data_IF_222812572887
#
_entry.id   IF_222812572887
#
_cell.length_a   1.000
_cell.length_b   1.000
_cell.length_c   1.000
_cell.angle_alpha   90.00
_cell.angle_beta   90.00
_cell.angle_gamma   90.00
#
_symmetry.space_group_name_H-M   'P 1'
#
loop_
_entity.id
_entity.type
_entity.pdbx_description
1 polymer ?
#
# COMPACT_ATOMS: atom_id res chain seq x y z
N UNK A 1 24.71 -2.19 8.80
CA UNK A 1 24.50 -0.81 9.52
C UNK A 1 22.71 -1.20 9.68
N UNK A 2 22.31 -1.46 10.62
CA UNK A 2 21.02 -1.79 10.73
C UNK A 2 20.54 -0.54 10.86
N UNK A 3 19.95 -0.98 9.45
CA UNK A 3 18.47 0.79 9.13
C UNK A 3 17.35 0.27 9.38
N UNK A 4 17.68 0.93 11.23
CA UNK A 4 16.47 0.30 11.98
C UNK A 4 15.57 1.46 11.74
N UNK A 5 14.55 1.72 10.53
CA UNK A 5 13.37 2.39 10.78
C UNK A 5 12.21 2.51 11.81
N UNK A 6 11.60 3.28 12.40
CA UNK A 6 10.39 2.98 13.28
C UNK A 6 9.42 2.59 12.66
N UNK A 7 8.65 2.08 13.30
CA UNK A 7 7.13 1.00 13.14
C UNK A 7 6.49 2.29 12.87
N UNK A 8 6.04 3.32 13.48
CA UNK A 8 5.56 4.42 13.44
C UNK A 8 6.43 5.45 13.18
N UNK A 9 6.02 7.04 12.49
CA UNK A 9 6.67 7.92 12.55
C UNK A 9 6.36 9.41 13.63
N UNK A 10 7.36 9.72 13.55
CA UNK A 10 7.54 11.06 15.14
C UNK A 10 7.18 12.10 14.10
N UNK A 11 6.71 12.88 14.76
CA UNK A 11 5.99 14.27 14.70
C UNK A 11 6.34 15.07 13.15
N UNK A 12 5.74 15.38 12.55
CA UNK A 12 5.97 16.05 10.77
C UNK A 12 6.85 15.10 10.25
N UNK A 13 6.33 13.48 10.40
CA UNK A 13 6.70 12.53 10.10
C UNK A 13 5.51 11.65 9.01
N UNK A 14 5.64 11.49 7.90
CA UNK A 14 4.83 10.37 7.00
C UNK A 14 5.28 9.68 6.60
N UNK A 15 4.55 7.63 6.27
CA UNK A 15 5.66 6.78 6.16
C UNK A 15 4.21 6.28 5.53
N UNK A 16 4.85 5.55 4.18
CA UNK A 16 4.21 4.56 3.18
C UNK A 16 3.70 3.72 3.87
N UNK A 17 2.27 3.02 4.84
CA UNK A 17 1.51 2.77 5.60
C UNK A 17 1.71 1.01 4.91
N UNK A 18 1.01 1.15 4.07
CA UNK A 18 0.40 0.28 3.14
C UNK A 18 0.15 0.29 1.81
N UNK A 19 -0.61 -0.23 1.14
CA UNK A 19 -0.88 -0.72 -0.29
C UNK A 19 -1.65 -1.63 -0.75
N UNK A 20 -3.18 -1.18 -1.03
CA UNK A 20 -4.19 -2.84 -0.88
C UNK A 20 -5.03 -2.73 -2.37
N UNK A 21 -4.83 -3.61 -2.79
CA UNK A 21 -5.15 -4.32 -3.95
C UNK A 21 -6.93 -4.46 -3.82
N UNK A 22 -7.28 -4.03 -4.64
CA UNK A 22 -9.41 -4.28 -4.78
C UNK A 22 -9.42 -5.79 -5.87
N UNK A 23 -10.09 -7.15 -5.02
CA UNK A 23 -9.96 -7.94 -6.41
C UNK A 23 -11.55 -8.30 -6.06
N UNK A 24 -12.30 -9.14 -6.89
CA UNK A 24 -13.37 -9.46 -7.34
C UNK A 24 -13.03 -10.86 -6.50
N UNK A 25 -12.39 -11.73 -6.44
CA UNK A 25 -12.24 -12.87 -5.04
C UNK A 25 -11.26 -12.80 -4.43
N UNK A 26 -10.90 -12.68 -2.67
CA UNK A 26 -9.77 -12.91 -2.21
C UNK A 26 -9.29 -14.11 -2.40
N UNK A 27 -10.37 -15.30 -2.18
CA UNK A 27 -9.63 -17.16 -2.53
C UNK A 27 -8.75 -16.96 -3.51
N UNK A 28 -8.98 -17.07 -5.15
CA UNK A 28 -8.73 -16.33 -5.99
C UNK A 28 -7.08 -15.82 -5.88
N UNK A 29 -7.15 -14.65 -5.01
CA UNK A 29 -6.39 -13.51 -5.14
C UNK A 29 -5.12 -14.22 -3.90
N UNK A 30 -5.37 -14.86 -3.48
CA UNK A 30 -4.69 -15.03 -1.73
C UNK A 30 -3.33 -15.63 -2.71
N UNK A 31 -3.51 -16.69 -3.06
CA UNK A 31 -2.29 -17.38 -3.55
C UNK A 31 -0.94 -16.98 -4.19
N UNK A 32 -1.52 -15.55 -5.18
CA UNK A 32 -0.54 -14.90 -5.69
C UNK A 32 0.35 -14.38 -4.64
N UNK A 33 -0.20 -13.86 -3.63
CA UNK A 33 0.42 -13.32 -2.16
C UNK A 33 1.45 -14.32 -1.55
N UNK A 34 1.05 -15.47 -1.14
CA UNK A 34 1.83 -15.90 -0.89
C UNK A 34 2.79 -16.85 -1.52
N UNK A 35 2.86 -16.59 -2.92
CA UNK A 35 3.55 -17.52 -3.77
C UNK A 35 4.84 -16.72 -3.84
N UNK A 36 4.61 -15.14 -3.63
CA UNK A 36 5.80 -14.10 -3.51
C UNK A 36 5.99 -13.84 -2.18
N UNK A 37 5.71 -15.12 -1.10
CA UNK A 37 6.47 -15.17 0.17
C UNK A 37 5.91 -14.16 1.09
N UNK A 38 4.34 -13.68 0.91
CA UNK A 38 3.53 -12.71 1.85
C UNK A 38 2.84 -13.92 2.66
N UNK A 39 2.95 -14.16 3.75
CA UNK A 39 1.60 -14.64 4.66
C UNK A 39 0.84 -14.11 4.49
N UNK A 40 -0.70 -14.53 4.15
CA UNK A 40 -2.10 -13.83 4.74
C UNK A 40 -1.96 -13.79 6.13
N UNK A 41 -2.78 -12.99 6.59
CA UNK A 41 -3.80 -13.12 7.92
C UNK A 41 -4.75 -13.59 7.73
N UNK A 42 -5.87 -14.18 8.94
CA UNK A 42 -7.13 -14.21 8.63
C UNK A 42 -7.70 -13.27 8.19
N UNK A 43 -8.95 -13.79 7.50
CA UNK A 43 -9.67 -13.36 6.52
C UNK A 43 -10.95 -12.37 7.56
N UNK A 44 -10.52 -11.36 7.45
CA UNK A 44 -11.30 -9.80 8.35
C UNK A 44 -12.15 -9.14 7.69
N UNK A 45 -13.68 -9.46 8.34
CA UNK A 45 -14.59 -8.35 7.63
C UNK A 45 -14.23 -7.32 8.50
N UNK A 46 -14.43 -5.79 7.44
CA UNK A 46 -14.47 -4.70 7.72
C UNK A 46 -15.83 -4.42 8.45
N UNK A 47 -15.52 -3.71 9.89
CA UNK A 47 -16.73 -3.45 10.83
C UNK A 47 -16.29 -2.22 11.82
N UNK A 48 -17.10 -0.95 12.07
CA UNK A 48 -16.64 0.05 12.69
C UNK A 48 -17.35 -0.28 13.98
N UNK A 49 -16.97 0.01 15.39
CA UNK A 49 -17.98 -0.50 16.55
C UNK A 49 -18.54 0.75 16.62
N UNK A 50 -19.92 1.39 16.84
CA UNK A 50 -19.96 2.66 17.76
C UNK A 50 -20.39 2.80 18.97
N UNK A 51 -20.34 3.85 19.73
CA UNK A 51 -19.87 3.81 21.10
C UNK A 51 -21.04 3.23 22.04
N UNK A 52 -22.25 2.82 21.19
CA UNK A 52 -23.19 1.79 21.62
C UNK A 52 -22.90 0.60 21.50
N UNK A 53 -21.87 0.13 21.17
CA UNK A 53 -21.77 -1.39 20.69
C UNK A 53 -22.11 -2.15 19.71
N UNK A 54 -22.97 -1.10 18.52
CA UNK A 54 -23.63 -1.11 17.67
C UNK A 54 -22.60 -1.40 16.59
N UNK A 55 -22.08 -2.45 16.18
CA UNK A 55 -21.44 -2.93 14.87
C UNK A 55 -21.71 -2.87 13.40
N UNK A 56 -21.37 -1.78 12.94
CA UNK A 56 -21.84 -1.37 11.26
C UNK A 56 -20.48 -1.79 10.72
N UNK A 57 -21.08 -2.58 9.84
CA UNK A 57 -20.13 -3.44 8.57
C UNK A 57 -19.89 -2.09 7.47
N UNK A 58 -18.64 -2.16 7.18
CA UNK A 58 -17.71 -0.90 5.99
C UNK A 58 -18.20 -1.22 4.85
N UNK A 59 -18.87 -3.20 4.36
CA UNK A 59 -18.69 -3.58 3.10
C UNK A 59 -18.11 -4.11 2.37
N UNK A 60 -16.68 -3.90 2.95
CA UNK A 60 -15.22 -4.51 2.10
C UNK A 60 -14.53 -5.53 3.59
N UNK A 61 -13.84 -6.73 3.21
CA UNK A 61 -13.25 -7.63 4.09
C UNK A 61 -11.72 -7.69 3.24
N UNK A 62 -10.89 -7.99 4.26
CA UNK A 62 -9.09 -8.18 3.90
C UNK A 62 -8.51 -10.14 4.21
N UNK A 63 -7.29 -9.94 3.86
CA UNK A 63 -6.03 -10.47 4.22
C UNK A 63 -5.37 -9.86 4.12
N UNK A 64 -3.95 -9.51 4.97
CA UNK A 64 -3.00 -8.55 4.70
C UNK A 64 -1.16 -9.59 4.61
N UNK A 65 -0.52 -9.14 3.82
CA UNK A 65 0.73 -9.85 3.84
C UNK A 65 1.34 -8.54 4.65
N UNK A 66 1.74 -9.17 5.72
CA UNK A 66 2.65 -8.11 6.68
C UNK A 66 4.39 -8.23 6.25
N UNK A 67 4.56 -6.71 6.13
CA UNK A 67 5.94 -6.94 5.67
C UNK A 67 6.93 -5.93 7.22
N UNK A 68 7.96 -6.46 7.70
CA UNK A 68 8.44 -5.67 8.73
C UNK A 68 8.00 -4.25 8.89
N UNK A 69 8.42 -3.54 7.74
CA UNK A 69 7.78 -2.21 7.54
C UNK A 69 6.80 -1.88 6.50
N UNK A 70 5.85 -1.66 6.55
CA UNK A 70 4.27 -1.85 6.22
C UNK A 70 3.93 -3.31 6.13
N UNK A 71 2.93 -3.06 5.01
CA UNK A 71 1.63 -4.65 5.06
C UNK A 71 1.30 -4.31 3.18
N UNK A 72 0.90 -5.15 2.07
CA UNK A 72 -0.07 -5.47 1.70
C UNK A 72 -1.54 -5.80 2.12
N UNK A 73 -2.24 -4.91 1.41
CA UNK A 73 -3.74 -5.29 1.95
C UNK A 73 -4.85 -6.19 0.58
N UNK A 74 -5.31 -6.97 0.83
CA UNK A 74 -5.75 -7.57 -0.31
C UNK A 74 -7.42 -7.84 0.51
N UNK A 75 -8.06 -6.57 -0.27
CA UNK A 75 -9.49 -6.51 -0.20
C UNK A 75 -10.04 -6.77 -1.44
N UNK A 76 -11.49 -7.49 -0.75
CA UNK A 76 -12.65 -7.93 -1.39
C UNK A 76 -13.78 -7.28 -0.98
N UNK A 77 -14.86 -7.04 -1.73
CA UNK A 77 -16.33 -6.23 -1.68
C UNK A 77 -17.00 -7.62 -0.66
N UNK A 78 -17.70 -7.36 0.06
CA UNK A 78 -18.17 -7.66 1.07
C UNK A 78 -20.09 -7.73 0.65
N UNK A 79 -20.95 -9.05 0.22
CA UNK A 79 -22.08 -8.83 -0.60
C UNK A 79 -23.48 -7.83 0.37
N UNK A 80 -23.98 -7.23 -0.34
CA UNK A 80 -25.47 -6.73 0.26
C UNK A 80 -24.88 -5.72 1.91
N UNK A 81 -23.96 -5.03 1.28
CA UNK A 81 -23.69 -3.85 2.42
C UNK A 81 -23.59 -2.69 0.93
N UNK A 82 -24.15 -1.51 0.95
CA UNK A 82 -24.45 -0.43 0.11
C UNK A 82 -23.37 0.88 1.30
N UNK A 83 -22.68 1.21 0.80
CA UNK A 83 -21.62 2.30 1.39
C UNK A 83 -20.56 2.93 0.63
N UNK A 84 -20.30 4.81 0.57
CA UNK A 84 -19.48 5.30 -0.26
C UNK A 84 -18.41 4.51 -0.14
N UNK A 85 -18.06 3.52 0.76
CA UNK A 85 -16.31 2.78 0.57
C UNK A 85 -16.69 1.45 -0.85
N UNK A 86 -17.87 1.08 -0.83
CA UNK A 86 -18.24 0.27 -1.53
C UNK A 86 -18.26 1.01 -3.21
N UNK A 87 -19.11 1.72 -3.26
CA UNK A 87 -19.20 2.62 -4.56
C UNK A 87 -17.75 2.88 -4.95
N UNK A 88 -16.98 3.23 -4.04
CA UNK A 88 -15.55 3.36 -4.35
C UNK A 88 -15.13 2.18 -4.98
N UNK A 89 -15.23 1.15 -4.63
CA UNK A 89 -14.17 -0.14 -4.12
C UNK A 89 -14.69 -1.08 -5.80
N UNK A 90 -16.32 -0.86 -6.08
CA UNK A 90 -16.86 -1.24 -7.31
C UNK A 90 -16.28 -0.21 -8.63
N UNK A 91 -16.63 0.85 -8.13
CA UNK A 91 -16.01 2.30 -9.09
C UNK A 91 -14.47 2.11 -9.87
N UNK A 92 -13.81 1.36 -8.77
CA UNK A 92 -12.07 0.87 -8.50
C UNK A 92 -12.17 -0.39 -9.54
N UNK A 93 -12.70 -1.46 -9.28
CA UNK A 93 -12.53 -2.81 -9.48
C UNK A 93 -13.45 -2.63 -11.07
N UNK A 94 -14.31 -1.98 -11.41
CA UNK A 94 -14.44 -1.37 -12.64
C UNK A 94 -13.65 -1.02 -13.92
N UNK A 95 -12.34 -0.48 -13.35
CA UNK A 95 -11.43 -0.08 -14.17
C UNK A 95 -10.49 -1.00 -14.34
N UNK A 96 -10.19 -1.91 -13.20
CA UNK A 96 -9.38 -2.97 -13.01
C UNK A 96 -9.06 -3.69 -11.95
N UNK A 97 -8.80 -4.83 -11.45
CA UNK A 97 -8.53 -5.77 -10.39
C UNK A 97 -6.54 -5.03 -10.50
N UNK A 98 -6.53 -4.40 -8.88
CA UNK A 98 -5.17 -4.38 -8.48
C UNK A 98 -5.11 -3.48 -7.98
N UNK A 99 -4.00 -2.58 -7.71
CA UNK A 99 -3.73 -1.52 -6.35
C UNK A 99 -4.25 -0.08 -6.42
N UNK A 100 -5.50 0.01 -6.03
CA UNK A 100 -6.58 1.08 -5.98
C UNK A 100 -6.49 1.52 -4.96
N UNK A 101 -5.51 1.09 -2.96
CA UNK A 101 -5.60 1.87 -2.28
C UNK A 101 -3.84 2.57 -1.93
N UNK A 102 -4.01 3.57 -1.64
CA UNK A 102 -2.63 3.84 -0.99
C UNK A 102 -2.33 4.77 0.55
N UNK A 103 -2.01 4.16 1.57
CA UNK A 103 -2.54 4.95 2.85
C UNK A 103 -1.03 5.08 3.88
N UNK A 104 -0.98 6.08 4.04
CA UNK A 104 -0.14 6.69 4.48
C UNK A 104 -0.27 7.26 6.84
N UNK A 105 0.84 6.53 7.32
CA UNK A 105 0.88 6.58 8.63
C UNK A 105 1.16 8.01 9.11
N UNK A 106 0.97 8.91 9.76
CA UNK A 106 1.21 9.75 10.71
C UNK A 106 1.01 9.83 12.13
N UNK A 107 1.59 10.32 13.12
CA UNK A 107 1.89 10.85 14.53
C UNK A 107 0.59 11.23 14.94
N UNK A 108 -0.13 12.15 14.28
CA UNK A 108 -1.49 12.88 14.86
C UNK A 108 -2.13 13.08 13.47
N UNK A 109 -3.28 12.80 13.93
CA UNK A 109 -4.79 12.87 13.08
C UNK A 109 -5.14 14.07 13.07
N UNK A 110 -4.92 14.51 13.87
CA UNK A 110 -6.11 15.86 14.11
C UNK A 110 -4.88 17.04 13.66
N UNK A 111 -4.11 17.11 13.81
CA UNK A 111 -3.33 18.00 13.20
C UNK A 111 -3.05 17.25 11.64
N UNK A 112 -2.62 16.62 10.95
CA UNK A 112 -2.68 15.98 9.70
C UNK A 112 -4.43 16.56 9.11
N UNK A 113 -5.46 16.29 9.95
CA UNK A 113 -6.77 16.65 9.39
C UNK A 113 -6.89 18.50 9.07
N UNK A 114 -6.14 18.99 10.24
CA UNK A 114 -5.88 20.36 9.59
C UNK A 114 -5.34 20.65 8.64
N UNK A 115 -4.15 20.08 8.59
CA UNK A 115 -3.18 20.12 7.74
C UNK A 115 -4.16 20.32 5.82
N UNK A 116 -4.21 19.11 5.85
CA UNK A 116 -5.39 18.35 4.51
C UNK A 116 -6.31 19.51 3.88
N UNK A 117 -7.36 20.07 4.85
CA UNK A 117 -8.38 21.25 4.44
C UNK A 117 -7.54 22.66 4.61
N UNK A 118 -6.65 23.09 5.19
CA UNK A 118 -5.54 24.05 4.83
C UNK A 118 -5.39 23.97 3.14
N UNK A 119 -4.92 22.71 2.74
CA UNK A 119 -4.29 22.12 1.56
C UNK A 119 -5.33 22.03 0.65
N UNK A 120 -6.60 21.98 1.19
CA UNK A 120 -8.07 22.33 -0.02
C UNK A 120 -8.43 21.24 -0.28
N UNK A 121 -8.17 20.22 0.90
CA UNK A 121 -8.58 18.95 0.68
C UNK A 121 -9.86 18.82 1.69
N UNK A 122 -11.03 18.03 1.51
CA UNK A 122 -12.01 17.58 2.49
C UNK A 122 -11.98 16.58 2.99
N UNK A 123 -11.07 16.27 4.38
CA UNK A 123 -11.48 15.17 4.90
C UNK A 123 -12.73 15.15 5.82
N UNK A 124 -12.79 13.61 5.77
CA UNK A 124 -13.70 13.26 6.81
C UNK A 124 -13.36 13.67 8.12
N UNK A 125 -14.56 13.43 9.52
CA UNK A 125 -13.81 13.40 11.02
C UNK A 125 -13.06 12.49 10.64
N UNK A 126 -11.89 11.61 11.69
CA UNK A 126 -10.71 10.42 11.76
C UNK A 126 -11.98 9.86 12.74
N UNK A 127 -11.96 8.44 12.23
CA UNK A 127 -12.64 7.21 12.22
C UNK A 127 -11.87 6.54 13.36
N UNK A 128 -11.95 6.31 14.57
CA UNK A 128 -11.23 5.01 15.43
C UNK A 128 -12.08 4.19 14.96
N UNK A 129 -10.45 2.83 14.71
CA UNK A 129 -11.48 1.66 14.48
C UNK A 129 -9.95 0.37 15.38
N UNK A 130 -11.38 -0.21 16.08
CA UNK A 130 -11.05 -1.15 16.66
C UNK A 130 -11.45 -2.51 16.50
N UNK A 131 -10.24 -3.04 16.39
CA UNK A 131 -10.99 -4.81 16.25
C UNK A 131 -10.05 -6.18 17.18
N UNK A 132 -10.44 -6.97 17.91
CA UNK A 132 -10.02 -7.94 18.64
C UNK A 132 -9.02 -8.64 17.60
N UNK A 133 -7.46 -8.80 17.98
CA UNK A 133 -6.81 -9.60 17.25
C UNK A 133 -6.21 -10.57 18.09
N UNK A 134 -6.12 -11.91 18.08
CA UNK A 134 -5.36 -13.21 18.56
C UNK A 134 -3.85 -13.11 18.60
N UNK A 135 -3.38 -13.06 19.68
CA UNK A 135 -1.78 -12.68 20.01
C UNK A 135 -1.21 -13.74 19.62
N UNK A 136 -0.02 -13.94 19.02
CA UNK A 136 1.26 -15.37 18.81
C UNK A 136 1.70 -15.58 20.29
N UNK A 137 1.28 -15.49 21.23
CA UNK A 137 1.50 -15.63 23.05
C UNK A 137 0.06 -16.50 23.74
N UNK A 138 -1.15 -16.25 22.79
CA UNK A 138 -2.26 -16.93 22.72
C UNK A 138 -3.17 -16.27 23.50
N UNK A 139 -2.94 -14.69 23.94
CA UNK A 139 -3.86 -13.76 24.55
C UNK A 139 -4.58 -12.83 23.21
N UNK A 140 -5.53 -12.08 23.89
CA UNK A 140 -6.43 -10.92 23.10
C UNK A 140 -6.07 -9.79 23.21
N UNK A 141 -5.59 -9.29 22.23
CA UNK A 141 -5.10 -8.21 21.92
C UNK A 141 -5.99 -7.55 21.29
N UNK A 142 -5.97 -5.82 21.20
CA UNK A 142 -6.96 -4.79 20.48
C UNK A 142 -6.40 -4.22 19.23
N UNK A 143 -6.31 -4.37 18.31
CA UNK A 143 -5.35 -3.53 17.09
C UNK A 143 -6.21 -2.08 16.98
N UNK A 144 -5.70 -0.94 16.99
CA UNK A 144 -6.20 0.28 17.01
C UNK A 144 -5.53 1.20 16.08
N UNK A 145 -6.13 2.10 15.17
CA UNK A 145 -5.41 2.89 14.17
C UNK A 145 -7.06 4.23 14.07
N UNK A 146 -6.73 5.13 13.93
CA UNK A 146 -7.19 6.34 13.59
C UNK A 146 -7.28 6.41 12.04
N UNK A 147 -8.37 6.42 11.35
CA UNK A 147 -8.40 6.62 10.26
C UNK A 147 -8.64 8.05 9.70
N UNK A 148 -8.17 9.13 8.84
CA UNK A 148 -8.99 9.77 7.76
C UNK A 148 -9.46 9.56 6.77
N UNK A 149 -10.55 9.87 5.94
CA UNK A 149 -11.12 9.20 4.80
C UNK A 149 -10.85 10.82 3.99
N UNK A 150 -10.59 10.78 2.43
CA UNK A 150 -11.22 11.48 1.83
C UNK A 150 -12.32 11.26 1.49
N UNK A 151 -13.79 12.37 0.05
CA UNK A 151 -14.11 11.64 -0.59
C UNK A 151 -13.89 10.65 -1.40
N UNK A 152 -14.71 10.08 -2.19
CA UNK A 152 -14.23 9.01 -2.88
C UNK A 152 -13.74 9.76 -4.42
N UNK A 153 -13.99 11.33 -4.63
CA UNK A 153 -13.14 11.60 -6.05
C UNK A 153 -12.24 12.96 -5.60
N UNK A 154 -12.04 12.80 -4.24
CA UNK A 154 -11.19 13.35 -4.16
C UNK A 154 -9.23 13.28 -4.48
N UNK A 155 -9.00 12.06 -4.69
CA UNK A 155 -8.02 11.45 -5.30
C UNK A 155 -8.27 10.65 -6.45
N UNK A 156 -7.32 11.01 -7.82
CA UNK A 156 -8.11 10.38 -9.44
C UNK A 156 -7.87 8.68 -9.30
N UNK A 157 -6.61 7.88 -8.49
CA UNK A 157 -5.68 6.88 -8.71
C UNK A 157 -6.82 5.59 -8.01
N UNK A 158 -7.43 6.42 -6.84
CA UNK A 158 -8.34 5.33 -6.20
C UNK A 158 -8.29 6.01 -4.36
N UNK A 159 -8.83 4.93 -3.74
CA UNK A 159 -8.77 5.21 -2.03
C UNK A 159 -7.45 5.53 -1.75
N UNK A 160 -7.07 6.94 -1.46
CA UNK A 160 -6.10 7.73 -0.88
C UNK A 160 -6.18 8.11 0.64
N UNK A 161 -5.47 7.66 1.56
CA UNK A 161 -5.58 8.23 3.18
C UNK A 161 -4.73 7.69 4.12
N UNK A 162 -5.32 9.05 5.31
CA UNK A 162 -4.07 8.66 6.17
C UNK A 162 -4.57 8.04 7.45
N UNK A 163 -3.83 7.12 8.13
CA UNK A 163 -4.09 6.97 9.90
C UNK A 163 -2.48 7.23 10.87
N UNK A 164 -2.89 7.37 12.15
CA UNK A 164 -2.82 6.80 12.83
C UNK A 164 -2.19 5.35 13.34
N UNK A 165 -1.30 4.58 13.85
CA UNK A 165 -1.30 3.40 14.56
C UNK A 165 -1.02 3.50 15.58
N UNK A 166 -1.94 3.33 17.05
CA UNK A 166 -2.16 3.43 17.76
C UNK A 166 -1.65 1.77 18.59
N UNK A 167 -1.80 0.81 17.68
CA UNK A 167 -1.35 -0.57 18.82
C UNK A 167 -0.31 -1.28 17.36
N UNK A 168 0.99 -0.60 17.27
CA UNK A 168 1.25 -1.58 16.02
C UNK A 168 2.67 -2.79 16.44
N UNK A 169 2.34 -2.97 17.82
CA UNK A 169 3.40 -4.37 18.08
C UNK A 169 2.03 -5.46 17.99
N UNK A 170 1.05 -4.83 18.33
CA UNK A 170 -0.60 -5.88 17.91
C UNK A 170 -1.00 -6.26 16.78
N UNK A 171 -0.77 -5.67 15.55
CA UNK A 171 -0.49 -5.77 14.79
C UNK A 171 0.50 -6.36 13.53
N UNK A 172 2.03 -6.22 13.91
CA UNK A 172 2.88 -6.53 13.11
C UNK A 172 3.95 -7.45 14.25
N UNK A 173 2.75 -8.78 14.38
CA UNK A 173 3.13 -9.82 14.73
C UNK A 173 3.96 -10.88 14.34
N UNK A 174 5.36 -11.40 14.13
CA UNK A 174 6.10 -12.54 13.92
C UNK A 174 5.24 -13.41 13.27
N UNK A 175 4.75 -13.75 13.88
CA UNK A 175 3.39 -15.45 12.57
C UNK A 175 2.95 -14.98 11.22
N UNK A 176 2.89 -13.30 11.19
CA UNK A 176 1.98 -13.20 10.08
C UNK A 176 2.83 -11.91 9.60
N UNK A 177 4.60 -11.64 9.71
CA UNK A 177 4.96 -11.12 9.33
C UNK A 177 6.19 -11.84 8.17
N UNK A 178 6.34 -11.02 6.53
CA UNK A 178 7.44 -12.26 5.96
C UNK A 178 8.37 -12.04 6.39
N UNK A 179 8.94 -13.70 6.57
CA UNK A 179 10.91 -13.72 6.86
C UNK A 179 11.44 -14.41 5.29
N UNK A 180 10.61 -15.45 5.20
CA UNK A 180 11.02 -16.26 4.20
C UNK A 180 11.73 -15.41 2.98
N UNK A 181 11.06 -15.09 2.26
CA UNK A 181 11.84 -14.47 0.85
C UNK A 181 12.70 -12.99 1.63
N UNK A 182 13.22 -12.36 2.81
CA UNK A 182 14.00 -11.53 3.67
C UNK A 182 13.51 -9.68 3.06
N UNK A 183 12.18 -10.23 2.76
CA UNK A 183 11.18 -8.74 2.82
C UNK A 183 11.20 -7.82 3.93
N UNK A 184 11.80 -6.81 3.36
CA UNK A 184 11.86 -5.98 4.53
C UNK A 184 11.57 -4.66 4.67
N UNK A 185 11.00 -4.29 3.74
CA UNK A 185 9.74 -2.93 3.71
C UNK A 185 9.04 -2.25 2.51
N UNK A 186 7.96 -1.82 2.79
CA UNK A 186 7.44 -1.37 1.79
C UNK A 186 8.31 -0.13 0.89
N UNK A 187 9.02 0.22 0.51
CA UNK A 187 9.53 1.01 0.18
C UNK A 187 9.06 2.00 -0.96
N UNK A 188 8.22 2.12 -2.33
CA UNK A 188 7.51 3.37 -2.59
C UNK A 188 6.37 2.65 -3.98
N UNK A 189 6.06 2.92 -4.62
CA UNK A 189 4.66 2.86 -5.23
C UNK A 189 5.27 3.56 -6.88
N UNK A 190 4.64 3.06 -7.91
CA UNK A 190 4.97 3.86 -9.29
C UNK A 190 3.05 3.99 -9.67
N UNK A 191 3.00 5.30 -10.34
CA UNK A 191 2.10 5.53 -10.36
C UNK A 191 1.83 6.24 -11.71
N UNK A 192 1.30 5.83 -12.81
CA UNK A 192 1.06 5.70 -14.21
C UNK A 192 -0.26 6.90 -14.14
N UNK A 193 0.18 8.07 -15.16
CA UNK A 193 -1.43 9.43 -14.82
C UNK A 193 -0.88 10.51 -15.96
N UNK A 194 -1.87 10.15 -16.79
CA UNK A 194 -2.14 11.32 -18.12
C UNK A 194 -1.35 12.57 -17.75
N UNK A 195 -1.45 13.41 -16.73
CA UNK A 195 -0.77 14.09 -16.33
C UNK A 195 0.14 14.63 -14.95
N UNK A 196 1.53 13.94 -15.16
CA UNK A 196 2.48 13.67 -14.09
C UNK A 196 2.52 15.42 -13.25
N UNK A 197 2.49 16.47 -14.39
CA UNK A 197 2.56 17.82 -13.12
C UNK A 197 1.33 17.82 -12.06
N UNK A 198 -0.07 17.66 -12.52
CA UNK A 198 -0.80 17.52 -11.89
C UNK A 198 -1.10 16.55 -10.57
N UNK A 199 -0.67 15.51 -10.79
CA UNK A 199 -1.01 14.52 -10.09
C UNK A 199 0.52 14.11 -8.72
N UNK A 200 1.92 15.09 -9.21
CA UNK A 200 2.80 15.67 -8.38
C UNK A 200 2.50 16.65 -6.86
N UNK A 201 2.06 18.02 -7.73
CA UNK A 201 1.07 18.88 -7.33
C UNK A 201 0.41 18.43 -5.95
N UNK A 202 -0.62 17.51 -6.30
CA UNK A 202 -1.72 16.67 -5.84
C UNK A 202 -0.90 16.39 -4.60
N UNK A 203 0.03 15.31 -4.85
CA UNK A 203 0.38 14.34 -3.86
C UNK A 203 1.48 14.97 -2.99
N UNK A 204 1.89 16.85 -3.44
CA UNK A 204 2.56 17.21 -2.84
C UNK A 204 1.92 18.11 -1.79
N UNK A 205 0.83 18.58 -2.06
CA UNK A 205 -0.03 19.12 -1.06
C UNK A 205 -0.86 18.03 -0.39
N UNK A 206 -0.94 17.08 -0.76
CA UNK A 206 -1.50 15.51 0.32
C UNK A 206 -0.66 14.87 1.20
N UNK A 207 0.42 14.88 0.85
CA UNK A 207 1.59 14.36 1.73
C UNK A 207 2.44 15.83 2.70
N UNK A 208 2.55 16.56 1.91
CA UNK A 208 3.43 17.80 2.74
C UNK A 208 4.86 17.53 2.77
N UNK A 209 5.07 17.39 1.05
CA UNK A 209 6.41 16.29 1.03
C UNK A 209 6.37 17.12 -0.35
N UNK A 210 8.19 17.14 -1.19
CA UNK A 210 8.27 18.21 -1.85
C UNK A 210 8.33 17.42 -3.24
N UNK A 211 7.83 17.26 -4.28
CA UNK A 211 7.87 16.52 -5.39
C UNK A 211 9.58 16.85 -6.00
N UNK A 212 10.02 16.09 -6.29
CA UNK A 212 11.51 16.43 -7.43
C UNK A 212 11.24 15.78 -8.48
N UNK A 213 11.67 16.77 -9.70
CA UNK A 213 11.78 16.46 -11.20
C UNK A 213 12.43 15.44 -11.22
N UNK A 214 12.49 14.83 -12.16
CA UNK A 214 13.55 13.99 -12.32
C UNK A 214 13.22 13.17 -13.57
N UNK A 215 14.43 13.38 -14.07
CA UNK A 215 14.29 12.54 -15.56
C UNK A 215 12.89 12.71 -16.84
N UNK A 216 12.06 11.48 -16.94
CA UNK A 216 10.65 11.81 -17.27
C UNK A 216 9.56 11.72 -16.21
N UNK A 217 9.87 11.88 -14.86
CA UNK A 217 8.79 12.17 -14.46
C UNK A 217 8.75 12.54 -12.62
N UNK A 218 8.02 12.17 -11.42
CA UNK A 218 8.43 12.90 -10.51
C UNK A 218 8.48 12.26 -9.73
N UNK A 219 9.48 12.10 -8.50
CA UNK A 219 9.91 12.11 -6.96
C UNK A 219 9.08 12.48 -6.06
N UNK A 220 8.56 12.33 -5.37
CA UNK A 220 8.36 12.39 -3.56
C UNK A 220 8.94 11.75 -2.82
N UNK A 221 9.87 11.73 -2.51
CA UNK A 221 10.54 11.07 -1.17
C UNK A 221 9.87 11.53 0.22
N UNK A 222 9.08 10.22 0.69
CA UNK A 222 8.59 10.32 2.18
C UNK A 222 9.71 10.28 3.52
N UNK A 223 9.43 10.35 4.34
CA UNK A 223 10.22 10.06 5.28
C UNK A 223 10.68 8.28 5.82
N UNK A 224 9.28 7.72 5.33
CA UNK A 224 9.75 6.45 4.82
C UNK A 224 8.96 5.94 3.67
N UNK A 225 9.79 5.08 2.12
CA UNK A 225 8.98 5.21 1.32
C UNK A 225 9.42 6.66 0.32
N UNK A 226 9.00 6.29 -1.13
CA UNK A 226 8.21 6.84 -1.77
C UNK A 226 6.94 6.43 -2.73
N UNK A 227 6.73 7.96 -3.78
CA UNK A 227 5.52 7.92 -4.61
C UNK A 227 6.43 8.34 -5.58
N UNK A 228 6.73 7.58 -7.26
CA UNK A 228 6.80 8.16 -8.24
C UNK A 228 5.59 8.16 -8.91
N UNK A 229 5.68 8.98 -10.06
CA UNK A 229 4.48 9.52 -11.11
C UNK A 229 5.16 9.76 -12.37
N UNK A 230 4.96 8.87 -13.08
CA UNK A 230 5.24 9.67 -14.25
C UNK A 230 3.94 8.81 -15.76
N UNK A 231 4.45 9.60 -16.96
CA UNK A 231 3.37 8.93 -17.68
C UNK A 231 3.32 7.78 -18.48
N UNK A 232 2.75 7.07 -19.18
CA UNK A 232 2.82 5.58 -19.58
C UNK A 232 3.62 5.33 -20.55
N UNK A 233 4.61 6.00 -21.25
CA UNK A 233 5.97 5.90 -22.03
C UNK A 233 6.51 5.54 -20.91
N UNK A 234 6.54 6.87 -20.01
CA UNK A 234 8.25 6.30 -18.83
C UNK A 234 7.99 5.17 -18.21
N UNK A 235 6.55 4.91 -17.76
CA UNK A 235 5.87 4.16 -16.92
C UNK A 235 6.80 2.51 -17.76
N UNK A 236 6.70 2.52 -18.86
CA UNK A 236 6.45 0.92 -19.88
C UNK A 236 8.46 0.89 -20.34
N UNK A 237 9.27 2.25 -19.69
CA UNK A 237 10.65 1.93 -19.90
C UNK A 237 10.92 1.75 -18.28
N UNK A 238 10.34 2.08 -17.72
CA UNK A 238 10.46 1.78 -16.10
C UNK A 238 10.05 -0.08 -15.92
N UNK A 239 9.11 -0.28 -16.25
CA UNK A 239 8.66 -1.44 -15.81
C UNK A 239 8.43 -2.39 -17.23
N UNK A 240 9.02 -3.18 -17.79
CA UNK A 240 9.21 -4.09 -18.87
C UNK A 240 7.67 -5.04 -19.20
N UNK A 241 6.97 -5.12 -19.73
CA UNK A 241 5.85 -5.80 -20.41
C UNK A 241 4.72 -5.05 -18.98
N UNK A 242 4.66 -4.12 -18.45
CA UNK A 242 3.88 -3.15 -17.77
C UNK A 242 2.22 -3.26 -18.83
N UNK A 243 1.34 -4.19 -18.44
CA UNK A 243 -0.29 -3.77 -18.85
C UNK A 243 -0.64 -2.78 -18.28
N UNK A 244 -1.18 -1.72 -18.82
CA UNK A 244 -1.52 -0.54 -18.51
C UNK A 244 -2.85 -0.70 -18.78
N UNK A 245 -3.76 -0.95 -17.82
CA UNK A 245 -5.47 -1.55 -18.27
C UNK A 245 -6.17 0.17 -18.44
N UNK A 246 -5.57 0.95 -17.67
CA UNK A 246 -6.82 2.28 -17.57
C UNK A 246 -5.89 3.26 -17.05
N UNK A 247 -6.19 4.71 -17.09
CA UNK A 247 -5.16 5.57 -16.57
C UNK A 247 -6.01 6.52 -15.21
N UNK A 248 -5.57 6.79 -14.25
CA UNK A 248 -4.40 6.65 -13.74
C UNK A 248 -4.68 4.92 -13.12
N UNK A 249 -3.31 4.72 -13.18
CA UNK A 249 -2.81 3.34 -12.72
C UNK A 249 -1.76 3.20 -11.79
N UNK A 250 -2.06 2.62 -10.66
CA UNK A 250 -0.69 2.20 -9.41
C UNK A 250 0.02 1.11 -10.20
N UNK A 251 0.86 1.14 -10.98
CA UNK A 251 1.68 0.27 -11.80
C UNK A 251 2.44 -0.58 -11.02
N UNK A 252 3.18 -0.23 -10.18
CA UNK A 252 3.97 -1.06 -9.35
C UNK A 252 4.11 -0.77 -7.77
N UNK A 253 4.34 -1.78 -7.22
CA UNK A 253 4.93 -1.85 -5.44
C UNK A 253 6.13 -2.12 -5.46
N UNK A 254 6.89 -1.27 -4.68
CA UNK A 254 8.61 -1.69 -4.27
C UNK A 254 8.68 -1.99 -3.20
N UNK A 255 9.47 -3.15 -2.99
CA UNK A 255 9.56 -3.65 -1.36
C UNK A 255 10.83 -4.04 -1.58
N UNK A 256 11.89 -2.75 -0.61
CA UNK A 256 13.21 -3.41 -0.01
C UNK A 256 13.26 -4.69 0.78
N UNK A 257 14.19 -5.41 0.23
CA UNK A 257 14.88 -7.17 0.58
C UNK A 257 16.07 -6.70 1.84
N UNK A 258 16.51 -6.68 2.69
CA UNK A 258 17.58 -7.12 3.60
C UNK A 258 18.40 -8.23 3.14
N UNK A 259 18.21 -9.05 2.16
CA UNK A 259 19.57 -9.47 1.48
C UNK A 259 18.58 -10.49 0.08
N UNK A 260 18.63 -9.75 -0.80
CA UNK A 260 18.43 -9.21 -2.26
C UNK A 260 18.77 -10.74 -3.11
N UNK A 261 19.53 -11.38 -2.72
CA UNK A 261 19.81 -12.85 -3.35
C UNK A 261 18.70 -14.24 -2.66
N UNK A 262 18.47 -13.93 -1.30
CA UNK A 262 17.56 -14.60 -0.99
C UNK A 262 16.73 -14.68 -1.36
N UNK A 263 16.04 -13.13 -1.83
CA UNK A 263 14.49 -12.85 -2.03
C UNK A 263 14.67 -13.46 -4.13
N UNK A 264 15.87 -13.29 -4.09
CA UNK A 264 15.85 -13.95 -5.81
C UNK A 264 15.74 -15.31 -5.68
N UNK A 265 16.34 -16.26 -4.65
CA UNK A 265 16.37 -17.71 -4.88
C UNK A 265 15.04 -18.04 -4.07
N UNK A 266 14.11 -17.25 -3.48
CA UNK A 266 12.61 -17.84 -3.25
C UNK A 266 11.88 -17.85 -4.07
N UNK A 267 12.24 -16.73 -4.96
CA UNK A 267 11.46 -16.35 -5.91
C UNK A 267 11.12 -16.91 -7.22
N UNK A 268 12.51 -17.69 -7.22
CA UNK A 268 13.06 -18.81 -8.60
C UNK A 268 12.02 -19.99 -8.39
N UNK A 269 12.39 -20.76 -6.82
CA UNK A 269 12.28 -21.95 -6.35
C UNK A 269 10.61 -21.76 -6.32
N UNK A 270 9.57 -20.40 -5.61
CA UNK A 270 8.55 -20.46 -6.07
C UNK A 270 7.94 -20.27 -7.63
N UNK A 271 9.23 -20.52 -8.87
CA UNK A 271 8.67 -20.38 -10.04
C UNK A 271 7.95 -18.88 -10.61
N UNK A 272 7.55 -18.10 -10.00
CA UNK A 272 7.71 -16.57 -9.56
C UNK A 272 8.44 -15.82 -11.41
N UNK A 273 7.46 -15.83 -12.60
CA UNK A 273 8.55 -15.03 -13.63
C UNK A 273 9.25 -13.63 -12.93
N UNK A 274 10.29 -13.09 -13.56
CA UNK A 274 10.78 -11.86 -13.67
C UNK A 274 11.53 -11.95 -15.10
N UNK A 275 11.02 -10.24 -15.29
CA UNK A 275 11.35 -9.85 -16.22
C UNK A 275 12.73 -9.13 -16.01
N UNK A 276 12.93 -8.66 -14.88
CA UNK A 276 14.13 -8.31 -14.50
C UNK A 276 14.67 -9.00 -13.26
N UNK A 277 16.13 -9.25 -13.61
CA UNK A 277 16.72 -10.48 -12.38
C UNK A 277 18.38 -9.55 -12.50
N UNK A 278 18.38 -8.80 -12.05
CA UNK A 278 19.80 -7.70 -12.06
C UNK A 278 20.17 -8.04 -10.72
N UNK A 279 21.81 -7.97 -9.98
CA UNK A 279 22.18 -8.10 -8.84
C UNK A 279 21.29 -7.59 -7.96
N UNK A 280 20.81 -6.38 -8.03
CA UNK A 280 20.62 -5.83 -6.79
C UNK A 280 18.98 -4.84 -7.12
N UNK A 281 18.29 -5.15 -8.17
CA UNK A 281 17.04 -5.46 -8.35
C UNK A 281 16.12 -6.50 -9.40
N UNK A 282 14.87 -6.88 -9.07
CA UNK A 282 14.27 -7.96 -9.35
C UNK A 282 12.89 -7.07 -9.81
N UNK A 283 12.24 -7.42 -10.73
CA UNK A 283 11.04 -7.40 -11.24
C UNK A 283 9.93 -8.70 -11.72
N UNK A 284 8.97 -8.41 -11.06
CA UNK A 284 7.86 -9.44 -11.31
C UNK A 284 7.08 -9.41 -12.48
N UNK A 285 6.21 -10.53 -13.08
CA UNK A 285 5.47 -10.19 -13.93
C UNK A 285 4.07 -9.61 -13.48
N UNK A 286 3.27 -8.57 -13.79
CA UNK A 286 1.87 -7.79 -13.54
C UNK A 286 1.02 -8.98 -13.36
N UNK A 287 1.04 -10.30 -13.66
CA UNK A 287 0.14 -11.18 -13.35
C UNK A 287 0.49 -11.86 -12.07
N UNK A 288 1.98 -11.99 -11.58
CA UNK A 288 1.96 -12.28 -10.19
C UNK A 288 1.58 -11.80 -8.73
N UNK A 289 1.38 -10.29 -9.73
CA UNK A 289 1.16 -9.15 -8.63
C UNK A 289 -0.29 -8.87 -8.61
N UNK A 290 -1.11 -9.63 -9.59
CA UNK A 290 -2.72 -9.22 -9.71
C UNK A 290 -2.82 -7.93 -10.53
N UNK A 291 -2.20 -7.71 -11.15
CA UNK A 291 -2.17 -6.45 -12.16
C UNK A 291 -0.86 -5.42 -12.29
N UNK A 292 -0.76 -5.59 -10.32
CA UNK A 292 0.40 -5.03 -10.62
C UNK A 292 1.69 -5.46 -10.75
N UNK A 293 3.45 -5.00 -10.64
CA UNK A 293 4.62 -5.76 -10.98
C UNK A 293 5.19 -5.16 -9.00
N UNK A 294 5.62 -6.63 -8.72
CA UNK A 294 6.40 -6.24 -7.47
C UNK A 294 7.95 -5.68 -7.77
N UNK A 295 8.55 -4.98 -7.22
CA UNK A 295 10.14 -4.33 -7.57
C UNK A 295 10.77 -5.12 -5.85
N UNK A 296 11.74 -6.08 -5.90
CA UNK A 296 12.34 -6.28 -5.02
C UNK A 296 13.57 -5.09 -4.96
N UNK A 297 14.31 -5.01 -4.17
CA UNK A 297 15.63 -4.06 -4.62
C UNK A 297 16.46 -4.09 -3.31
N UNK A 298 17.42 -3.95 -3.43
CA UNK A 298 18.46 -3.57 -1.75
C UNK A 298 18.24 -1.82 -1.56
N UNK A 299 18.42 -2.09 -0.77
CA UNK A 299 18.40 -0.79 0.09
C UNK A 299 19.18 0.35 -0.44
N UNK A 300 20.08 0.25 -1.55
CA UNK A 300 21.15 1.01 -1.78
C UNK A 300 20.71 1.28 -3.41
N UNK A 301 20.08 0.31 -3.74
CA UNK A 301 19.24 0.54 -5.18
C UNK A 301 17.91 1.04 -5.26
N UNK A 302 17.57 2.18 -5.89
CA UNK A 302 16.58 3.21 -6.14
C UNK A 302 15.26 1.89 -7.50
N UNK A 303 14.28 1.90 -6.55
CA UNK A 303 13.61 0.91 -7.33
C UNK A 303 12.83 1.33 -8.79
N UNK A 304 12.81 2.33 -8.84
CA UNK A 304 12.33 3.39 -9.98
C UNK A 304 12.91 4.31 -10.33
N UNK A 305 13.92 4.60 -11.02
CA UNK A 305 15.20 5.55 -11.47
C UNK A 305 14.65 6.20 -12.44
N UNK A 306 14.41 7.57 -12.24
CA UNK A 306 13.83 8.22 -13.59
C UNK A 306 14.94 8.87 -13.85
N UNK A 307 15.49 8.58 -15.37
CA UNK A 307 16.88 8.69 -16.33
C UNK A 307 15.95 9.87 -16.95
#
# INVERSE_FOLDING_TARGET
MDRKFAQTPGPGEIYLDHVGWFVPDIEVAAPHFETLGFPLTPFTVHANEKPNGERVLSGTANRCGMIRRGYLEVLTRMPDVESPITEQFDACLARYTGVHLIAFSVSDTEVTTARLRDCGFKPEAPVALRRPLPLDNGEQGTAAFSVIRLPNNAMAEGRVQVLSQDTPDIVWQPSFTAQANCAAMLSGILICVSNPPEAAERYERFTGKTAELRGGGYRIPLDRGEIVICASDTCSELLQDVDIPELPFIAAVSVASEDIAKTRSYLLEANVPLFENSDNRLITNSRSGMGAQFVFHSFDQEPFPLL
#
